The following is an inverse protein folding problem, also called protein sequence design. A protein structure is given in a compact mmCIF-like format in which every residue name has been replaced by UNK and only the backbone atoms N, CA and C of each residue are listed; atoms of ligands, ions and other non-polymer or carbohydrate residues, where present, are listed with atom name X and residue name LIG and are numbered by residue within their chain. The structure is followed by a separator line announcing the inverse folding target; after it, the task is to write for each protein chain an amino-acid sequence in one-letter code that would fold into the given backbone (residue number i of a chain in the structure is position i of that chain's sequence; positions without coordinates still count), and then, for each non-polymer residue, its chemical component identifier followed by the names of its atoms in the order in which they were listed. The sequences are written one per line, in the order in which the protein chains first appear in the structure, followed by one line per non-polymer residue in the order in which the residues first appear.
data_IF_750075768151
#
_entry.id   IF_750075768151
#
_cell.length_a   1.000
_cell.length_b   1.000
_cell.length_c   1.000
_cell.angle_alpha   90.00
_cell.angle_beta   90.00
_cell.angle_gamma   90.00
#
_symmetry.space_group_name_H-M   'P 1'
#
loop_
_entity.id
_entity.type
_entity.pdbx_description
1 polymer ?
#
# COMPACT_ATOMS: atom_id res chain seq x y z
N UNK A 1 -7.61 -37.21 5.46
CA UNK A 1 -7.91 -36.20 4.97
C UNK A 1 -6.77 -34.95 5.27
N UNK A 2 -6.24 -34.43 3.61
CA UNK A 2 -5.22 -33.43 3.92
C UNK A 2 -5.66 -32.17 3.99
N UNK A 3 -5.94 -31.62 5.24
CA UNK A 3 -6.37 -30.43 5.50
C UNK A 3 -5.28 -29.48 5.30
N UNK A 4 -5.64 -29.03 3.60
CA UNK A 4 -4.48 -28.13 3.38
C UNK A 4 -4.62 -26.57 4.18
N UNK A 5 -3.44 -26.43 5.10
CA UNK A 5 -3.82 -25.23 5.94
C UNK A 5 -4.10 -24.14 5.43
N UNK A 6 -4.80 -23.26 5.91
CA UNK A 6 -5.72 -21.88 5.23
C UNK A 6 -4.51 -20.94 5.10
N UNK A 7 -5.18 -20.67 3.71
CA UNK A 7 -4.26 -19.49 3.03
C UNK A 7 -4.14 -18.13 4.05
N UNK A 8 -2.78 -17.65 3.81
CA UNK A 8 -2.39 -16.02 4.50
C UNK A 8 -2.68 -15.41 3.71
N UNK A 9 -3.62 -14.22 3.86
CA UNK A 9 -3.65 -12.70 3.25
C UNK A 9 -3.00 -11.53 3.58
N UNK A 10 -2.61 -11.20 3.06
CA UNK A 10 -1.68 -9.96 2.72
C UNK A 10 -2.76 -8.99 2.74
N UNK A 11 -3.17 -7.66 3.28
CA UNK A 11 -3.58 -6.73 2.71
C UNK A 11 -2.84 -5.31 2.50
N UNK A 12 -3.03 -4.86 1.74
CA UNK A 12 -2.31 -3.57 1.62
C UNK A 12 -3.20 -2.21 1.03
N UNK A 13 -2.39 -0.88 0.65
CA UNK A 13 -3.07 0.00 -0.23
C UNK A 13 -2.19 0.78 -1.48
N UNK A 14 -2.69 0.62 -2.49
CA UNK A 14 -2.43 1.66 -3.71
C UNK A 14 -2.84 3.25 -3.20
N UNK A 15 -1.90 3.81 -2.94
CA UNK A 15 -1.84 5.21 -2.82
C UNK A 15 -1.43 6.25 -3.83
N UNK A 16 -2.57 6.52 -4.78
CA UNK A 16 -2.62 7.36 -6.05
C UNK A 16 -2.77 8.89 -6.05
N UNK A 17 -2.27 9.49 -6.83
CA UNK A 17 -2.01 10.58 -6.76
C UNK A 17 -2.85 11.52 -7.86
N UNK A 18 -3.00 12.87 -7.73
CA UNK A 18 -4.18 13.70 -9.19
C UNK A 18 -3.13 13.61 -10.22
N UNK A 19 -1.67 13.35 -10.52
CA UNK A 19 -0.54 13.84 -11.26
C UNK A 19 -0.13 12.27 -11.69
N UNK A 20 -1.22 11.44 -11.72
CA UNK A 20 -1.22 10.01 -12.05
C UNK A 20 0.06 9.28 -11.74
N UNK A 21 0.59 9.07 -10.25
CA UNK A 21 1.24 8.71 -9.75
C UNK A 21 0.82 7.78 -8.57
N UNK A 22 1.73 6.81 -8.50
CA UNK A 22 1.53 5.62 -7.42
C UNK A 22 2.70 5.57 -6.44
N UNK A 23 2.10 6.09 -5.18
CA UNK A 23 3.26 5.78 -4.30
C UNK A 23 3.80 4.70 -3.92
N UNK A 24 5.09 3.90 -3.96
CA UNK A 24 6.07 2.79 -3.55
C UNK A 24 7.08 3.14 -2.83
N UNK A 25 7.11 1.53 -2.06
CA UNK A 25 8.02 1.52 -0.36
C UNK A 25 9.10 1.20 -1.67
N UNK A 26 10.64 1.00 -1.26
CA UNK A 26 12.13 0.12 -1.68
C UNK A 26 11.96 -0.66 -0.52
N UNK A 27 11.33 -2.03 -0.95
CA UNK A 27 12.18 -2.99 0.55
C UNK A 27 13.19 -2.81 0.50
N UNK A 28 13.21 -3.29 1.26
CA UNK A 28 15.14 -3.20 2.28
C UNK A 28 16.06 -4.27 2.13
N UNK A 29 16.67 -4.10 1.24
CA UNK A 29 18.20 -5.11 0.91
C UNK A 29 17.22 -6.12 -0.33
N UNK A 30 16.15 -5.49 -0.97
CA UNK A 30 15.89 -6.01 -2.35
C UNK A 30 16.46 -4.42 -3.62
N UNK A 31 16.14 -5.41 -4.69
CA UNK A 31 16.33 -4.27 -5.58
C UNK A 31 14.58 -3.63 -6.28
N UNK A 32 13.78 -4.57 -5.43
CA UNK A 32 12.76 -3.85 -6.18
C UNK A 32 11.43 -3.23 -5.06
N UNK A 33 10.62 -2.64 -5.37
CA UNK A 33 9.85 -1.50 -4.68
C UNK A 33 8.65 -2.59 -4.79
N UNK A 34 7.96 -2.12 -3.37
CA UNK A 34 6.52 -3.03 -3.67
C UNK A 34 5.30 -1.70 -2.94
N UNK A 35 4.05 -1.90 -2.83
CA UNK A 35 2.45 -1.41 -2.15
C UNK A 35 3.08 -1.71 -0.57
N UNK A 36 2.50 -0.50 0.04
CA UNK A 36 2.70 -0.56 1.49
C UNK A 36 1.51 -1.53 2.01
N UNK A 37 1.52 -3.13 3.01
CA UNK A 37 1.03 -3.90 2.55
C UNK A 37 1.68 -5.14 3.82
N UNK A 38 0.89 -5.61 4.25
CA UNK A 38 1.13 -6.95 5.46
C UNK A 38 0.15 -8.45 5.47
N UNK A 39 0.97 -8.53 6.66
CA UNK A 39 0.13 -9.73 7.16
C UNK A 39 -0.97 -9.37 8.22
N UNK A 40 -2.64 -9.94 7.58
CA UNK A 40 -3.71 -10.06 8.59
C UNK A 40 -3.44 -10.21 10.00
N UNK A 41 -3.84 -9.37 11.25
CA UNK A 41 -3.81 -10.06 12.31
C UNK A 41 -4.81 -10.59 12.65
N UNK A 42 -4.58 -11.66 13.62
CA UNK A 42 -6.02 -12.19 14.45
C UNK A 42 -7.22 -11.60 14.61
N UNK A 43 -8.62 -11.47 14.35
CA UNK A 43 -9.58 -10.63 14.68
C UNK A 43 -9.65 -9.84 13.86
N UNK A 44 -8.69 -9.00 13.49
CA UNK A 44 -8.40 -7.73 12.03
C UNK A 44 -9.65 -8.02 10.87
N UNK A 45 -9.93 -7.09 10.63
CA UNK A 45 -10.48 -7.05 9.11
C UNK A 45 -9.12 -6.98 8.07
N UNK A 46 -9.47 -7.04 6.64
CA UNK A 46 -8.91 -6.61 5.95
C UNK A 46 -8.20 -5.50 5.65
N UNK A 47 -9.41 -4.33 6.02
CA UNK A 47 -9.39 -3.01 5.58
C UNK A 47 -8.27 -2.56 6.74
N UNK A 48 -8.67 -2.95 8.15
CA UNK A 48 -8.02 -2.88 9.55
C UNK A 48 -6.64 -3.35 9.51
N UNK A 49 -6.14 -4.41 8.52
CA UNK A 49 -4.95 -4.58 8.51
C UNK A 49 -4.44 -3.65 7.21
N UNK A 50 -5.06 -3.23 6.56
CA UNK A 50 -4.21 -2.59 5.44
C UNK A 50 -4.19 -0.88 5.67
N UNK A 51 -4.86 -0.61 6.63
CA UNK A 51 -4.85 0.80 7.49
C UNK A 51 -3.15 0.99 8.06
N UNK A 52 -3.59 -0.49 9.29
CA UNK A 52 -1.98 -0.21 9.96
C UNK A 52 -0.82 -0.80 9.45
N UNK A 53 -0.41 -1.24 8.31
CA UNK A 53 0.58 -2.05 7.15
C UNK A 53 0.96 -0.89 6.65
N UNK A 54 -0.28 -0.15 6.09
CA UNK A 54 0.53 1.44 5.52
C UNK A 54 0.21 2.82 6.45
N UNK A 55 0.37 2.89 7.59
CA UNK A 55 0.60 3.50 8.67
C UNK A 55 2.33 3.06 9.05
N UNK A 56 2.38 1.66 9.45
CA UNK A 56 3.52 1.04 9.55
C UNK A 56 4.80 1.28 8.40
N UNK A 57 4.28 0.92 7.48
CA UNK A 57 5.54 1.23 6.49
C UNK A 57 5.71 2.37 6.06
N UNK A 58 4.72 3.28 6.01
CA UNK A 58 4.40 4.77 5.71
C UNK A 58 4.89 6.08 6.79
N UNK A 59 4.61 5.77 7.92
CA UNK A 59 3.67 6.92 8.58
C UNK A 59 2.68 7.34 7.92
N UNK A 60 1.42 7.03 6.92
CA UNK A 60 0.97 7.99 6.49
C UNK A 60 -0.57 7.22 7.29
N UNK A 61 -1.27 7.97 7.89
CA UNK A 61 -2.60 7.66 8.54
C UNK A 61 -3.61 7.36 7.48
N UNK A 62 -4.71 6.71 7.31
CA UNK A 62 -5.73 6.57 6.76
C UNK A 62 -6.77 6.44 7.26
N UNK A 63 -7.77 6.82 6.65
CA UNK A 63 -8.96 7.16 7.22
C UNK A 63 -10.05 5.81 6.55
N UNK A 64 -9.86 4.33 6.78
CA UNK A 64 -10.64 3.51 6.30
C UNK A 64 -12.16 3.69 5.76
N UNK A 65 -12.57 4.23 6.20
CA UNK A 65 -14.10 5.08 4.97
C UNK A 65 -13.82 5.45 3.93
N UNK A 66 -12.74 6.13 3.85
CA UNK A 66 -12.04 6.87 2.56
C UNK A 66 -11.85 5.78 1.42
N UNK A 67 -11.45 4.45 1.46
CA UNK A 67 -10.62 3.61 0.75
C UNK A 67 -11.83 2.91 -0.10
N UNK A 68 -11.41 3.38 -1.31
CA UNK A 68 -12.09 1.73 -2.33
C UNK A 68 -11.29 0.49 -2.25
N UNK A 69 -12.37 -0.43 -2.01
CA UNK A 69 -12.08 -1.99 -1.99
C UNK A 69 -11.62 -2.44 -3.54
N UNK A 70 -10.82 -2.80 -3.76
CA UNK A 70 -10.34 -3.29 -5.22
C UNK A 70 -10.64 -5.39 -5.06
N UNK A 71 -10.98 -5.34 -3.86
CA UNK A 71 -10.97 -6.81 -3.63
C UNK A 71 -9.80 -7.93 -3.58
N UNK A 72 -10.03 -9.63 -3.61
CA UNK A 72 -8.94 -9.97 -2.92
C UNK A 72 -8.29 -11.23 -4.77
N UNK A 73 -7.11 -11.23 -4.74
CA UNK A 73 -6.28 -11.72 -5.67
C UNK A 73 -5.31 -12.41 -5.47
N UNK A 74 -5.27 -14.13 -6.05
CA UNK A 74 -4.43 -15.02 -6.17
C UNK A 74 -2.82 -14.43 -6.20
N UNK A 75 -2.05 -14.11 -5.08
CA UNK A 75 -0.54 -13.71 -5.17
C UNK A 75 0.66 -15.02 -5.14
N UNK A 76 0.36 -15.26 -4.33
CA UNK A 76 2.05 -16.47 -4.09
C UNK A 76 1.27 -17.67 -3.81
N UNK A 77 1.81 -18.72 -3.37
CA UNK A 77 1.35 -20.43 -3.64
C UNK A 77 0.76 -19.84 -2.08
N UNK A 78 -0.04 -20.50 -1.78
CA UNK A 78 -0.92 -20.19 -0.21
C UNK A 78 -0.84 -19.08 0.55
N UNK A 79 -1.18 -17.62 -0.26
CA UNK A 79 -0.92 -16.07 -0.17
C UNK A 79 -1.95 -15.57 -1.52
N UNK A 80 -2.85 -15.18 -0.39
CA UNK A 80 -3.73 -14.16 -1.21
C UNK A 80 -3.60 -12.73 -0.55
N UNK A 81 -3.63 -11.94 -1.53
CA UNK A 81 -3.30 -10.20 -1.47
C UNK A 81 -4.93 -9.51 -1.80
N UNK A 82 -5.50 -9.15 -0.31
CA UNK A 82 -6.39 -7.80 -0.55
C UNK A 82 -6.00 -6.46 -0.41
N UNK A 83 -6.85 -5.94 -1.96
CA UNK A 83 -5.84 -4.37 -2.00
C UNK A 83 -7.00 -3.66 -1.87
N UNK A 84 -7.04 -2.61 -1.32
CA UNK A 84 -7.63 -0.97 -1.03
C UNK A 84 -7.02 -0.06 -1.78
N UNK A 85 -7.43 1.15 -2.58
CA UNK A 85 -7.15 2.08 -2.75
C UNK A 85 -7.32 3.56 -2.03
N UNK A 86 -6.44 4.69 -1.93
CA UNK A 86 -6.80 6.15 -1.99
C UNK A 86 -5.93 6.69 -2.64
N UNK A 87 -6.87 7.95 -2.83
CA UNK A 87 -6.46 9.36 -3.58
C UNK A 87 -5.62 10.21 -2.68
N UNK A 88 -4.75 10.47 -2.19
CA UNK A 88 -3.83 11.38 -1.71
C UNK A 88 -3.73 12.43 -2.46
N UNK A 89 -3.20 13.92 -1.64
CA UNK A 89 -2.04 14.70 -2.37
C UNK A 89 -0.78 14.33 -2.73
N UNK A 90 0.05 14.74 -3.21
CA UNK A 90 1.65 14.13 -3.94
C UNK A 90 2.34 14.75 -2.12
N UNK A 91 2.38 14.31 -1.35
CA UNK A 91 2.93 13.80 0.09
C UNK A 91 4.69 14.36 -0.38
N UNK A 92 4.96 14.58 0.40
CA UNK A 92 6.65 14.74 0.22
C UNK A 92 7.22 13.49 0.92
N UNK A 93 7.65 12.71 0.41
CA UNK A 93 8.43 11.38 0.48
C UNK A 93 9.77 11.59 1.79
N UNK A 94 10.09 12.45 1.64
CA UNK A 94 11.24 12.77 2.88
C UNK A 94 10.54 12.68 4.21
N UNK A 95 9.13 13.17 4.62
CA UNK A 95 8.52 13.01 5.11
C UNK A 95 7.98 11.59 5.61
N UNK A 96 7.89 10.70 5.04
CA UNK A 96 7.62 9.23 5.16
C UNK A 96 8.91 8.71 5.33
N UNK A 97 8.29 7.53 6.79
CA UNK A 97 8.85 6.66 7.64
C UNK A 97 8.47 5.58 8.14
N UNK A 98 9.63 4.19 7.84
CA UNK A 98 8.99 2.81 8.01
C UNK A 98 9.06 2.58 9.41
N UNK A 99 8.29 2.34 10.19
CA UNK A 99 8.07 1.56 11.67
C UNK A 99 8.46 0.46 11.85
N UNK A 100 8.04 -0.52 11.07
CA UNK A 100 8.22 -1.79 10.88
C UNK A 100 9.34 -2.14 10.49
N UNK A 101 10.46 -3.19 11.62
CA UNK A 101 11.36 -3.53 11.42
C UNK A 101 11.27 -5.40 11.36
N UNK A 102 12.50 -5.80 10.79
CA UNK A 102 13.11 -7.53 10.86
C UNK A 102 14.10 -7.67 11.59
N UNK A 103 14.52 -8.97 11.59
CA UNK A 103 15.79 -8.95 11.91
C UNK A 103 16.60 -9.46 10.75
N UNK A 104 17.60 -8.82 10.52
CA UNK A 104 18.52 -9.09 9.41
C UNK A 104 19.64 -10.55 9.54
N UNK A 105 19.35 -11.88 8.72
CA UNK A 105 19.84 -12.81 9.06
C UNK A 105 20.72 -12.73 8.82
N UNK A 106 21.62 -12.18 7.73
CA UNK A 106 22.95 -11.67 7.79
C UNK A 106 23.91 -11.13 8.82
N UNK A 107 23.23 -10.05 9.14
CA UNK A 107 23.81 -9.35 10.12
C UNK A 107 23.63 -9.14 11.52
N UNK A 108 22.35 -9.95 11.89
CA UNK A 108 21.76 -9.91 13.50
C UNK A 108 20.73 -8.66 13.41
N UNK A 109 21.13 -7.64 12.71
CA UNK A 109 20.93 -5.90 13.32
C UNK A 109 19.59 -6.04 12.68
N UNK A 110 18.40 -5.35 13.32
CA UNK A 110 17.20 -4.83 13.20
C UNK A 110 16.99 -3.50 11.55
N UNK A 111 16.76 -4.24 10.83
CA UNK A 111 16.15 -3.30 9.78
C UNK A 111 15.15 -3.34 9.52
N UNK A 112 14.60 -1.66 9.22
CA UNK A 112 13.06 -1.64 8.78
C UNK A 112 12.94 -1.87 7.73
N UNK A 113 11.69 -2.65 7.20
CA UNK A 113 11.12 -3.22 6.01
C UNK A 113 11.38 -2.33 4.92
N UNK A 114 10.94 -1.21 4.87
CA UNK A 114 11.01 -0.43 3.91
C UNK A 114 12.34 0.80 4.33
N UNK A 115 13.18 0.91 2.99
CA UNK A 115 14.17 2.01 3.30
C UNK A 115 13.93 3.22 2.43
N UNK A 116 13.15 3.27 1.40
CA UNK A 116 13.16 4.59 0.82
C UNK A 116 11.54 4.85 0.37
N UNK A 117 10.87 5.99 -0.51
CA UNK A 117 9.54 6.00 -0.58
C UNK A 117 9.45 7.00 -2.19
N UNK A 118 8.62 6.26 -2.82
CA UNK A 118 8.84 7.45 -4.56
C UNK A 118 7.66 7.29 -4.98
N UNK A 119 7.08 8.17 -6.03
CA UNK A 119 5.93 8.74 -7.07
C UNK A 119 6.51 8.08 -8.13
N UNK A 120 5.70 7.44 -8.10
CA UNK A 120 5.96 6.60 -9.77
C UNK A 120 5.08 6.54 -10.70
N UNK A 121 5.26 7.46 -12.26
CA UNK A 121 4.46 7.52 -13.43
C UNK A 121 3.79 5.91 -13.31
N UNK A 122 1.75 5.96 -13.21
CA UNK A 122 1.05 4.83 -13.06
C UNK A 122 1.80 3.64 -14.62
N UNK A 123 2.63 4.13 -15.77
CA UNK A 123 2.71 3.29 -16.69
C UNK A 123 4.13 2.63 -16.43
N UNK A 124 5.11 3.42 -15.37
CA UNK A 124 6.31 2.63 -14.88
C UNK A 124 6.11 1.66 -13.68
N UNK A 125 5.63 2.44 -12.63
CA UNK A 125 5.23 1.74 -11.28
C UNK A 125 5.11 -0.20 -11.36
N UNK A 126 4.69 -0.50 -12.22
CA UNK A 126 4.91 -2.29 -12.41
C UNK A 126 5.89 -2.62 -12.70
N UNK A 127 7.06 -1.93 -13.06
CA UNK A 127 8.46 -1.97 -13.44
C UNK A 127 9.20 -1.92 -13.01
N UNK A 128 8.85 -1.55 -11.15
CA UNK A 128 9.78 -1.17 -10.24
C UNK A 128 9.56 -2.29 -9.41
N UNK A 129 8.54 -2.90 -9.50
CA UNK A 129 7.73 -3.87 -8.86
C UNK A 129 8.35 -5.29 -8.42
N UNK A 130 7.99 -6.28 -8.02
CA UNK A 130 8.41 -7.65 -7.79
C UNK A 130 7.17 -8.19 -9.16
N UNK A 131 8.14 -9.32 -9.61
CA UNK A 131 7.16 -9.70 -10.92
C UNK A 131 5.91 -10.25 -10.83
N UNK A 132 5.54 -10.78 -9.58
CA UNK A 132 4.14 -11.25 -8.82
C UNK A 132 3.23 -10.18 -8.57
N UNK A 133 3.97 -8.78 -8.28
CA UNK A 133 2.93 -7.37 -8.07
C UNK A 133 2.57 -6.81 -9.00
N UNK A 134 3.97 -6.91 -10.29
CA UNK A 134 3.83 -6.14 -11.38
C UNK A 134 2.66 -6.71 -12.22
N UNK A 135 2.18 -8.27 -12.32
CA UNK A 135 1.30 -9.16 -13.10
C UNK A 135 -0.19 -8.34 -11.93
N UNK A 136 -0.13 -8.67 -10.87
CA UNK A 136 -1.46 -7.90 -10.12
C UNK A 136 -2.16 -6.44 -10.66
N UNK A 137 -0.87 -5.44 -10.77
CA UNK A 137 -0.97 -4.04 -11.41
C UNK A 137 -1.07 -3.82 -12.70
N UNK A 138 -1.11 -4.82 -13.38
CA UNK A 138 -1.21 -4.55 -15.17
C UNK A 138 -2.10 -5.50 -15.68
N UNK A 139 -2.37 -6.73 -15.28
CA UNK A 139 -3.38 -7.74 -15.89
C UNK A 139 -4.65 -8.10 -14.55
N UNK A 140 -4.64 -7.55 -13.53
CA UNK A 140 -5.81 -7.95 -12.58
C UNK A 140 -6.48 -6.56 -12.01
N UNK A 141 -5.56 -5.42 -12.08
CA UNK A 141 -6.20 -4.37 -11.83
C UNK A 141 -5.75 -3.18 -13.41
N UNK A 142 -6.55 -2.33 -13.37
CA UNK A 142 -6.14 -1.11 -14.57
C UNK A 142 -5.87 0.07 -13.91
N UNK A 143 -4.85 0.61 -13.57
CA UNK A 143 -4.76 1.72 -12.44
C UNK A 143 -5.21 2.79 -13.04
N UNK A 144 -5.31 3.13 -14.30
CA UNK A 144 -5.63 4.42 -15.24
C UNK A 144 -7.67 4.39 -14.37
N UNK A 145 -8.21 3.37 -14.35
CA UNK A 145 -9.20 2.78 -13.69
C UNK A 145 -9.70 3.16 -12.48
N UNK A 146 -8.91 2.51 -11.80
CA UNK A 146 -8.27 2.86 -10.39
C UNK A 146 -8.57 4.34 -9.84
N UNK A 147 -7.71 4.97 -10.74
CA UNK A 147 -7.41 6.07 -10.81
C UNK A 147 -9.36 7.48 -10.64
N UNK A 148 -9.75 7.05 -11.79
CA UNK A 148 -10.73 7.67 -12.69
C UNK A 148 -11.79 7.16 -11.31
N UNK A 149 -11.89 5.92 -10.98
CA UNK A 149 -12.76 5.85 -9.96
C UNK A 149 -13.06 6.86 -8.56
N UNK A 150 -11.59 6.56 -8.06
CA UNK A 150 -11.28 7.77 -7.45
C UNK A 150 -11.69 9.08 -7.17
N UNK A 151 -11.58 9.27 -8.96
CA UNK A 151 -11.60 10.56 -8.90
C UNK A 151 -13.10 11.22 -9.13
N UNK A 152 -14.01 9.91 -9.03
CA UNK A 152 -15.31 10.41 -9.32
C UNK A 152 -16.31 10.82 -8.14
N UNK A 153 -17.41 11.94 -8.37
CA UNK A 153 -17.88 11.55 -7.07
C UNK A 153 -18.67 11.15 -6.42
N UNK A 154 -18.70 9.83 -6.75
CA UNK A 154 -19.72 8.98 -6.16
C UNK A 154 -19.14 8.13 -4.87
N UNK A 155 -18.06 7.91 -5.01
CA UNK A 155 -17.09 7.52 -4.38
C UNK A 155 -16.84 7.71 -2.89
N UNK A 156 -17.48 7.53 -1.50
CA UNK A 156 -17.42 7.88 -0.35
C UNK A 156 -15.91 8.07 -0.09
N UNK A 157 -15.84 9.62 0.46
CA UNK A 157 -14.25 9.50 0.70
C UNK A 157 -13.35 10.27 -0.55
N UNK A 158 -13.76 9.73 -1.67
CA UNK A 158 -13.03 10.91 -2.49
C UNK A 158 -12.71 12.43 -2.48
N UNK A 159 -11.57 12.71 -1.93
CA UNK A 159 -10.65 14.01 -1.41
C UNK A 159 -11.87 15.36 -2.51
N UNK A 160 -12.26 16.16 -1.29
CA UNK A 160 -13.22 17.03 -2.60
C UNK A 160 -12.12 18.07 -3.36
N UNK A 161 -12.25 17.80 -4.37
CA UNK A 161 -11.58 18.82 -5.84
C UNK A 161 -11.23 20.83 -4.75
N UNK A 162 -10.22 20.86 -4.83
CA UNK A 162 -10.42 22.48 -4.10
C UNK A 162 -10.08 23.25 -2.98
N UNK A 163 -9.84 22.09 -1.71
CA UNK A 163 -9.56 22.29 -0.43
C UNK A 163 -8.32 21.16 -0.36
N UNK A 164 -7.07 22.01 -0.58
CA UNK A 164 -5.87 21.38 0.71
C UNK A 164 -6.19 21.60 1.78
N UNK A 165 -6.68 20.61 2.40
CA UNK A 165 -6.39 20.62 4.06
C UNK A 165 -5.20 19.87 4.27
N UNK A 166 -4.08 19.81 4.18
CA UNK A 166 -2.80 19.53 4.61
C UNK A 166 -2.76 19.28 5.83
N UNK A 167 -3.75 19.58 6.65
CA UNK A 167 -3.94 19.39 8.51
C UNK A 167 -4.41 18.15 8.75
N UNK A 168 -4.49 17.21 7.73
CA UNK A 168 -5.57 15.80 7.68
C UNK A 168 -4.95 14.79 7.70
N UNK A 169 -3.78 15.17 7.31
CA UNK A 169 -2.88 13.71 7.18
C UNK A 169 -1.86 13.65 8.94
N UNK A 170 -2.53 13.56 9.17
CA UNK A 170 -1.44 13.11 10.60
C UNK A 170 -0.08 12.28 10.16
N UNK A 171 0.97 12.46 9.90
CA UNK A 171 2.16 11.99 10.07
C UNK A 171 2.18 11.73 11.52
N UNK A 172 2.36 10.40 11.98
CA UNK A 172 2.66 9.60 13.12
C UNK A 172 3.70 10.25 13.61
N UNK A 173 3.42 10.70 15.24
CA UNK A 173 4.91 11.64 15.56
C UNK A 173 5.48 10.49 15.80
N UNK A 174 6.87 10.46 15.63
CA UNK A 174 8.21 9.46 15.69
C UNK A 174 7.93 9.47 17.18
N UNK A 175 8.45 7.76 17.90
CA UNK A 175 8.96 8.12 19.32
C UNK A 175 9.72 9.05 19.44
#
# INVERSE_FOLDING_TARGET
MNLLAPRRLSCGVLILNAERELLLCHVTGHHHWDLPKGGIDAGESPLEAAVRETAEETGLRLEGAALLDLGRFDYRPRKDLHLFAALLPRVDVATLHCASEFSDAGSGRRLPEMDGFGWFALAEAPRRCSGRMAVVLTQRLELGRVLARLQSPQVPGAWPRGRTRVAEIALGEAP
#
